data_IF_267539615993
#
_entry.id   IF_267539615993
#
_cell.length_a   1.000
_cell.length_b   1.000
_cell.length_c   1.000
_cell.angle_alpha   90.00
_cell.angle_beta   90.00
_cell.angle_gamma   90.00
#
_symmetry.space_group_name_H-M   'P 1'
#
loop_
_entity.id
_entity.type
_entity.pdbx_description
1 polymer ?
#
# COMPACT_ATOMS: atom_id res chain seq x y z
N UNK A 1 -20.75 67.80 47.83
CA UNK A 1 -21.04 67.33 46.21
C UNK A 1 -19.88 66.54 46.09
N UNK A 2 -19.54 65.42 46.21
CA UNK A 2 -18.56 64.72 45.92
C UNK A 2 -18.91 63.53 45.05
N UNK A 3 -18.11 63.61 43.58
CA UNK A 3 -19.14 62.66 42.31
C UNK A 3 -17.82 61.45 42.26
N UNK A 4 -18.50 60.47 42.63
CA UNK A 4 -17.56 59.21 42.37
C UNK A 4 -17.50 58.69 40.71
N UNK A 5 -16.66 58.27 40.80
CA UNK A 5 -16.57 57.86 39.49
C UNK A 5 -16.15 56.27 39.33
N UNK A 6 -17.24 56.18 38.58
CA UNK A 6 -17.13 53.99 38.97
C UNK A 6 -16.33 54.01 37.49
N UNK A 7 -15.18 53.32 37.21
CA UNK A 7 -14.43 52.89 36.04
C UNK A 7 -14.78 51.14 35.99
N UNK A 8 -15.60 50.96 35.36
CA UNK A 8 -15.98 49.61 34.92
C UNK A 8 -14.67 49.08 34.03
N UNK A 9 -13.83 47.71 34.44
CA UNK A 9 -12.97 47.36 33.75
C UNK A 9 -13.59 46.11 33.05
N UNK A 10 -13.96 46.41 31.74
CA UNK A 10 -14.50 45.11 30.97
C UNK A 10 -13.16 44.35 30.61
N UNK A 11 -12.98 43.11 31.52
CA UNK A 11 -12.20 41.88 30.86
C UNK A 11 -12.51 41.04 29.91
N UNK A 12 -12.04 41.65 28.43
CA UNK A 12 -11.95 40.51 27.47
C UNK A 12 -11.13 39.49 27.84
N UNK A 13 -12.05 38.39 28.47
CA UNK A 13 -10.97 37.53 27.96
C UNK A 13 -11.13 36.92 26.38
N UNK A 14 -9.99 36.41 26.17
CA UNK A 14 -9.57 36.08 24.72
C UNK A 14 -9.19 34.68 25.34
N UNK A 15 -10.39 33.66 25.06
CA UNK A 15 -10.43 31.93 24.79
C UNK A 15 -9.64 31.84 23.89
N UNK A 16 -8.24 31.66 24.07
CA UNK A 16 -7.34 30.72 23.45
C UNK A 16 -8.39 29.60 23.00
N UNK A 17 -9.04 29.50 22.34
CA UNK A 17 -9.05 28.05 21.77
C UNK A 17 -7.95 27.37 21.50
N UNK A 18 -7.01 26.64 22.55
CA UNK A 18 -6.32 25.83 22.09
C UNK A 18 -7.45 24.46 21.21
N UNK A 19 -6.97 24.17 19.77
CA UNK A 19 -7.57 23.74 18.91
C UNK A 19 -6.93 22.33 19.70
N UNK A 20 -7.50 21.40 20.43
CA UNK A 20 -7.03 19.73 20.75
C UNK A 20 -6.56 19.59 19.08
N UNK A 21 -5.29 19.30 19.03
CA UNK A 21 -5.47 18.38 17.61
C UNK A 21 -5.07 17.06 17.94
N UNK A 22 -6.05 16.81 17.29
CA UNK A 22 -7.43 15.36 17.31
C UNK A 22 -6.01 14.58 16.85
N UNK A 23 -5.10 13.55 17.48
CA UNK A 23 -4.21 12.65 17.52
C UNK A 23 -4.96 11.65 16.15
N UNK A 24 -5.82 12.07 15.76
CA UNK A 24 -5.98 10.98 14.65
C UNK A 24 -5.42 10.22 14.02
N UNK A 25 -5.76 9.08 14.00
CA UNK A 25 -4.49 7.80 12.96
C UNK A 25 -4.73 8.48 11.72
N UNK A 26 -3.36 8.34 11.21
CA UNK A 26 -3.50 8.56 9.54
C UNK A 26 -3.08 6.91 8.92
N UNK A 27 -3.57 6.66 7.48
CA UNK A 27 -3.25 5.77 7.13
C UNK A 27 -2.72 5.61 5.66
N UNK A 28 -1.64 4.85 5.86
CA UNK A 28 -0.81 4.48 4.66
C UNK A 28 -1.03 3.49 3.96
N UNK A 29 -2.00 3.36 3.06
CA UNK A 29 -2.28 1.43 2.75
C UNK A 29 -1.56 1.41 1.16
N UNK A 30 -0.63 0.31 1.06
CA UNK A 30 0.38 0.18 0.30
C UNK A 30 0.38 -1.30 -0.12
N UNK A 31 0.24 -1.32 -1.71
CA UNK A 31 -0.14 -2.65 -2.72
C UNK A 31 1.55 -3.00 -3.80
N UNK A 32 1.90 -4.24 -4.00
CA UNK A 32 3.10 -4.46 -4.46
C UNK A 32 2.30 -5.28 -5.45
N UNK A 33 2.36 -4.95 -6.87
CA UNK A 33 1.39 -5.70 -7.49
C UNK A 33 1.97 -7.27 -7.77
N UNK A 34 1.22 -8.11 -7.50
CA UNK A 34 1.70 -9.62 -7.60
C UNK A 34 3.19 -10.26 -7.03
N UNK A 35 3.82 -9.32 -5.91
CA UNK A 35 5.14 -9.36 -5.32
C UNK A 35 4.98 -11.06 -4.65
N UNK A 36 5.66 -12.12 -5.01
CA UNK A 36 5.29 -13.06 -4.00
C UNK A 36 6.11 -13.32 -2.49
N UNK A 37 4.99 -14.16 -1.81
CA UNK A 37 5.71 -14.19 0.00
C UNK A 37 7.14 -14.40 -0.48
N UNK A 38 7.50 -15.64 -1.04
CA UNK A 38 8.72 -16.21 -1.06
C UNK A 38 10.10 -15.25 -1.35
N UNK A 39 10.04 -14.10 -2.37
CA UNK A 39 10.61 -13.22 -1.98
C UNK A 39 10.72 -12.46 -1.15
N UNK A 40 9.45 -12.61 -0.47
CA UNK A 40 9.36 -11.41 0.55
C UNK A 40 10.08 -11.70 1.77
N UNK A 41 10.11 -12.88 2.17
CA UNK A 41 10.36 -13.80 2.92
C UNK A 41 11.56 -14.27 3.11
N UNK A 42 12.22 -14.88 1.96
CA UNK A 42 13.40 -15.95 1.72
C UNK A 42 14.52 -15.41 0.90
N UNK A 43 14.34 -13.71 -0.05
CA UNK A 43 14.59 -13.04 -0.78
C UNK A 43 14.86 -13.72 -2.17
N UNK A 44 15.90 -13.72 -2.96
CA UNK A 44 16.08 -14.29 -4.49
C UNK A 44 15.99 -15.54 -4.19
N UNK A 45 15.18 -16.09 -5.21
CA UNK A 45 14.66 -17.55 -5.28
C UNK A 45 15.92 -18.26 -5.96
N UNK A 46 16.80 -19.48 -5.07
CA UNK A 46 17.99 -19.93 -5.67
C UNK A 46 17.40 -20.38 -7.59
N UNK A 47 16.16 -21.03 -7.66
CA UNK A 47 15.97 -21.44 -9.05
C UNK A 47 15.64 -20.49 -10.06
N UNK A 48 15.03 -19.56 -9.27
CA UNK A 48 15.30 -18.24 -10.54
C UNK A 48 16.31 -17.30 -11.07
N UNK A 49 17.03 -17.66 -9.86
CA UNK A 49 18.62 -16.20 -9.72
C UNK A 49 19.55 -16.80 -10.67
N UNK A 50 19.22 -18.59 -10.54
CA UNK A 50 20.38 -19.25 -11.72
C UNK A 50 19.89 -19.82 -12.80
N UNK A 51 18.47 -19.34 -13.06
CA UNK A 51 17.73 -19.58 -14.79
C UNK A 51 18.55 -18.67 -15.36
N UNK A 52 19.02 -19.06 -16.78
CA UNK A 52 18.98 -18.30 -17.97
C UNK A 52 17.96 -17.70 -18.27
N UNK A 53 16.78 -18.58 -18.48
CA UNK A 53 15.72 -18.44 -19.25
C UNK A 53 14.90 -16.89 -18.68
N UNK A 54 15.07 -16.68 -17.69
CA UNK A 54 14.64 -15.26 -17.06
C UNK A 54 15.54 -14.85 -16.48
N UNK A 55 17.19 -15.06 -16.32
CA UNK A 55 18.12 -13.50 -16.10
C UNK A 55 18.92 -13.59 -17.33
N UNK A 56 19.22 -12.72 -17.74
CA UNK A 56 20.45 -12.54 -18.86
C UNK A 56 21.68 -12.51 -18.42
N UNK A 57 21.64 -11.76 -17.23
CA UNK A 57 23.15 -12.24 -16.24
C UNK A 57 23.56 -12.62 -15.08
N UNK A 58 23.13 -13.89 -14.94
CA UNK A 58 22.78 -14.57 -13.73
C UNK A 58 24.32 -14.51 -12.73
N UNK A 59 25.19 -14.20 -13.17
CA UNK A 59 26.59 -13.92 -12.26
C UNK A 59 26.20 -12.47 -11.70
N UNK A 60 25.92 -11.46 -12.68
CA UNK A 60 26.03 -9.98 -11.75
C UNK A 60 24.48 -10.27 -10.95
N UNK A 61 23.79 -10.79 -11.55
CA UNK A 61 22.41 -11.12 -10.41
C UNK A 61 22.41 -11.89 -9.20
N UNK A 62 23.20 -12.96 -9.14
CA UNK A 62 24.23 -13.47 -7.98
C UNK A 62 24.80 -12.84 -7.03
N UNK A 63 26.17 -11.59 -7.58
CA UNK A 63 26.70 -10.27 -7.11
C UNK A 63 25.78 -9.75 -6.40
N UNK A 64 24.69 -9.34 -6.71
CA UNK A 64 23.55 -8.18 -6.31
C UNK A 64 22.54 -8.90 -4.76
N UNK A 65 22.14 -10.29 -4.91
CA UNK A 65 20.82 -10.67 -4.56
C UNK A 65 21.24 -11.50 -4.01
N UNK A 66 22.55 -12.53 -4.28
CA UNK A 66 22.39 -13.94 -4.09
C UNK A 66 23.16 -13.69 -2.48
N UNK A 67 22.76 -14.44 -1.17
CA UNK A 67 23.77 -15.02 -0.32
C UNK A 67 23.15 -16.33 0.13
N UNK A 68 23.89 -17.02 1.23
CA UNK A 68 23.26 -18.47 1.19
C UNK A 68 22.47 -18.72 2.17
N UNK A 69 22.20 -17.78 3.42
CA UNK A 69 20.94 -17.63 4.19
C UNK A 69 19.49 -16.86 3.38
N UNK A 70 18.38 -17.29 3.83
CA UNK A 70 17.26 -16.99 3.49
C UNK A 70 17.44 -15.20 3.72
N UNK A 71 17.63 -15.56 5.44
CA UNK A 71 18.12 -14.19 5.98
C UNK A 71 18.38 -13.04 5.80
N UNK A 72 19.99 -13.28 4.70
CA UNK A 72 20.44 -12.49 3.72
C UNK A 72 20.28 -12.04 2.77
N UNK A 73 19.61 -13.08 2.37
CA UNK A 73 18.89 -12.70 0.44
C UNK A 73 18.02 -11.47 0.95
N UNK A 74 16.69 -11.65 2.27
CA UNK A 74 15.80 -11.33 2.20
C UNK A 74 16.09 -9.63 2.71
N UNK A 75 17.51 -9.85 3.51
CA UNK A 75 17.74 -8.40 3.93
C UNK A 75 18.66 -7.60 2.87
N UNK A 76 18.85 -8.60 1.97
CA UNK A 76 19.81 -7.58 0.87
C UNK A 76 18.25 -7.46 -0.33
N UNK A 77 17.51 -7.87 -0.55
CA UNK A 77 17.05 -7.95 -1.23
C UNK A 77 15.84 -6.54 -0.66
N UNK A 78 15.15 -6.63 0.60
CA UNK A 78 14.63 -5.62 0.81
C UNK A 78 14.97 -5.06 2.45
N UNK A 79 16.07 -4.49 2.29
CA UNK A 79 16.95 -3.95 3.08
C UNK A 79 16.23 -3.37 4.51
N UNK A 80 15.00 -2.20 4.19
CA UNK A 80 14.27 -1.45 4.82
C UNK A 80 13.40 -1.87 5.59
N UNK A 81 12.28 -3.05 5.31
CA UNK A 81 11.34 -3.43 5.56
C UNK A 81 12.45 -4.96 6.85
N UNK A 82 13.50 -5.34 6.19
CA UNK A 82 14.10 -6.49 7.37
C UNK A 82 14.97 -5.29 8.33
N UNK A 83 15.67 -4.64 7.77
CA UNK A 83 16.52 -4.24 9.29
C UNK A 83 16.10 -3.03 10.00
N UNK A 84 14.62 -2.56 9.78
CA UNK A 84 13.85 -1.44 10.08
C UNK A 84 12.84 -2.37 10.68
N UNK A 85 11.79 -2.10 9.99
CA UNK A 85 10.35 -2.48 9.92
C UNK A 85 10.17 -3.91 10.54
N UNK A 86 10.73 -4.56 10.23
CA UNK A 86 10.86 -5.87 11.57
C UNK A 86 10.94 -5.61 12.57
N UNK A 87 11.74 -4.94 13.27
CA UNK A 87 11.92 -4.65 14.65
C UNK A 87 10.68 -3.71 15.26
N UNK A 88 9.72 -2.79 14.34
CA UNK A 88 8.89 -2.22 15.07
C UNK A 88 7.68 -2.17 14.32
N UNK A 89 7.09 -3.71 13.92
CA UNK A 89 6.10 -3.93 13.52
C UNK A 89 5.56 -5.28 13.60
N UNK A 90 4.83 -5.85 12.54
CA UNK A 90 4.62 -7.28 12.14
C UNK A 90 4.53 -7.86 10.72
N UNK A 91 5.48 -8.73 10.64
CA UNK A 91 5.19 -9.17 9.39
C UNK A 91 4.16 -10.35 9.37
N UNK A 92 3.40 -11.16 8.28
CA UNK A 92 2.78 -11.79 8.46
C UNK A 92 2.95 -12.34 6.85
N UNK A 93 2.68 -14.34 6.77
CA UNK A 93 2.20 -14.80 5.49
C UNK A 93 3.66 -15.77 5.29
N UNK A 94 4.79 -15.85 5.95
CA UNK A 94 5.62 -16.74 5.75
C UNK A 94 4.89 -18.09 5.99
N UNK A 95 4.94 -18.67 5.17
CA UNK A 95 4.34 -20.08 4.97
C UNK A 95 5.07 -20.64 5.45
N UNK A 96 6.81 -21.12 5.72
CA UNK A 96 7.53 -21.75 6.19
C UNK A 96 7.57 -21.59 7.71
N UNK A 97 7.30 -20.85 8.38
CA UNK A 97 7.16 -20.75 9.87
C UNK A 97 5.62 -20.80 9.87
N UNK A 98 4.70 -21.25 9.17
CA UNK A 98 3.21 -21.37 9.48
C UNK A 98 2.37 -20.45 10.00
N UNK A 99 2.67 -19.09 9.24
CA UNK A 99 2.01 -18.02 9.14
C UNK A 99 0.94 -18.02 7.52
N UNK A 100 -0.28 -17.97 7.72
CA UNK A 100 -0.66 -17.91 6.22
C UNK A 100 -1.48 -17.15 6.46
N UNK A 101 -1.59 -16.05 4.82
CA UNK A 101 -2.64 -14.80 4.41
C UNK A 101 -3.02 -15.54 2.85
N UNK A 102 -4.34 -15.52 3.22
CA UNK A 102 -5.15 -16.13 1.53
C UNK A 102 -5.63 -15.18 1.22
N UNK A 103 -6.04 -14.81 -0.39
CA UNK A 103 -7.22 -14.30 -0.77
C UNK A 103 -8.45 -14.97 -0.75
N UNK A 104 -9.92 -15.05 -0.40
CA UNK A 104 -11.01 -15.35 -0.43
C UNK A 104 -11.53 -15.23 -1.72
N UNK A 105 -11.74 -14.37 -2.86
CA UNK A 105 -11.25 -14.78 -3.95
C UNK A 105 -11.41 -15.60 -4.70
N UNK A 106 -11.55 -16.31 -5.24
CA UNK A 106 -11.33 -17.71 -6.39
C UNK A 106 -10.24 -16.97 -7.91
N UNK A 107 -10.41 -16.20 -7.90
CA UNK A 107 -10.04 -15.20 -9.18
C UNK A 107 -8.38 -15.32 -9.22
N UNK A 108 -7.76 -14.52 -8.08
CA UNK A 108 -6.21 -14.55 -7.60
C UNK A 108 -5.65 -13.95 -8.95
N UNK A 109 -6.45 -12.64 -9.52
CA UNK A 109 -5.47 -11.48 -10.08
C UNK A 109 -5.96 -10.30 -9.94
N UNK A 110 -5.45 -9.06 -10.39
CA UNK A 110 -5.25 -7.88 -9.98
C UNK A 110 -6.74 -7.51 -9.20
N UNK A 111 -7.57 -7.02 -10.25
CA UNK A 111 -9.09 -6.39 -9.94
C UNK A 111 -9.82 -6.87 -8.90
N UNK A 112 -9.75 -8.83 -8.65
CA UNK A 112 -10.17 -8.80 -8.09
C UNK A 112 -10.02 -9.00 -6.24
N UNK A 113 -8.29 -9.09 -5.98
CA UNK A 113 -7.69 -9.09 -5.10
C UNK A 113 -7.37 -7.47 -4.73
N UNK A 114 -7.19 -5.96 -5.68
CA UNK A 114 -7.61 -4.92 -4.70
C UNK A 114 -8.90 -4.94 -4.84
N UNK A 115 -9.88 -5.37 -5.32
CA UNK A 115 -11.29 -5.46 -4.54
C UNK A 115 -11.44 -5.62 -3.25
N UNK A 116 -10.54 -6.96 -2.98
CA UNK A 116 -11.17 -7.56 -1.77
C UNK A 116 -10.24 -6.80 -0.71
N UNK A 117 -9.07 -6.27 -1.14
CA UNK A 117 -7.98 -5.39 0.29
C UNK A 117 -8.94 -4.35 0.34
N UNK A 118 -10.04 -3.77 -0.63
CA UNK A 118 -10.21 -2.48 -0.51
C UNK A 118 -11.75 -2.18 -0.18
N UNK A 119 -12.47 -3.53 -0.33
CA UNK A 119 -13.65 -3.59 0.26
C UNK A 119 -13.68 -4.44 1.41
N UNK A 120 -13.43 -5.09 1.59
CA UNK A 120 -13.18 -6.42 2.54
C UNK A 120 -14.18 -7.49 2.49
N UNK A 121 -14.25 -7.42 0.89
CA UNK A 121 -15.05 -8.67 0.22
C UNK A 121 -14.80 -8.81 -0.85
N UNK A 122 -14.52 -10.72 -1.20
CA UNK A 122 -14.45 -11.37 -2.34
C UNK A 122 -16.12 -10.85 -3.21
N UNK A 123 -16.24 -10.84 -4.41
CA UNK A 123 -16.86 -10.94 -5.52
C UNK A 123 -16.60 -11.37 -6.27
N UNK A 124 -16.19 -12.66 -6.89
CA UNK A 124 -15.97 -13.10 -8.18
C UNK A 124 -17.83 -13.46 -8.62
N UNK A 125 -18.67 -13.21 -8.20
CA UNK A 125 -19.68 -12.58 -9.09
C UNK A 125 -19.88 -11.36 -9.90
N UNK A 126 -19.15 -10.72 -9.76
CA UNK A 126 -19.12 -9.44 -10.56
C UNK A 126 -18.01 -9.09 -10.87
N UNK A 127 -17.04 -9.06 -10.39
CA UNK A 127 -15.60 -8.59 -10.54
C UNK A 127 -14.59 -10.24 -11.28
N UNK A 128 -14.55 -10.45 -12.53
CA UNK A 128 -14.53 -11.53 -12.92
C UNK A 128 -13.70 -11.08 -14.05
N UNK A 129 -12.57 -9.95 -14.14
CA UNK A 129 -11.81 -9.05 -15.38
C UNK A 129 -11.37 -7.97 -14.55
N UNK A 130 -9.80 -7.81 -15.53
CA UNK A 130 -9.26 -6.71 -15.08
C UNK A 130 -9.54 -5.67 -16.37
N UNK A 131 -10.99 -5.73 -16.16
CA UNK A 131 -11.52 -4.54 -17.51
C UNK A 131 -12.18 -2.96 -16.86
N UNK A 132 -11.70 -2.46 -17.25
CA UNK A 132 -12.17 -1.19 -16.85
C UNK A 132 -13.35 -0.55 -16.53
N UNK A 133 -14.17 -1.34 -15.76
CA UNK A 133 -15.74 -1.16 -15.08
C UNK A 133 -15.27 -0.76 -13.77
N UNK A 134 -16.14 0.05 -13.62
CA UNK A 134 -16.62 0.61 -12.10
C UNK A 134 -16.94 0.01 -10.97
N UNK A 135 -16.31 -0.27 -10.19
CA UNK A 135 -16.41 -0.90 -9.09
C UNK A 135 -17.60 -0.67 -8.54
N UNK A 136 -18.66 -2.05 -8.52
CA UNK A 136 -19.76 -2.16 -8.15
C UNK A 136 -19.96 -2.03 -6.00
N UNK A 137 -18.81 -2.13 -5.59
CA UNK A 137 -18.64 -2.73 -4.67
C UNK A 137 -18.14 -0.96 -3.55
N UNK A 138 -18.64 -0.86 -2.72
CA UNK A 138 -18.10 0.65 -1.61
C UNK A 138 -16.41 -0.09 -1.27
N UNK A 139 -15.67 0.81 -1.30
CA UNK A 139 -14.55 0.53 -0.96
C UNK A 139 -14.36 1.83 0.57
N UNK A 140 -13.33 1.17 1.55
CA UNK A 140 -12.50 2.19 2.69
C UNK A 140 -12.32 3.34 2.52
N UNK A 141 -12.02 3.45 1.03
CA UNK A 141 -11.56 5.09 0.58
C UNK A 141 -12.99 5.86 0.40
N UNK A 142 -14.08 5.31 -0.40
CA UNK A 142 -15.03 5.89 -0.65
C UNK A 142 -15.64 6.34 0.95
N UNK A 143 -16.03 5.26 1.59
CA UNK A 143 -16.44 4.90 2.99
C UNK A 143 -16.03 6.08 3.43
N UNK A 144 -14.57 6.17 3.88
CA UNK A 144 -13.85 7.27 4.58
C UNK A 144 -14.18 8.94 4.01
N UNK A 145 -14.47 8.80 2.82
CA UNK A 145 -14.29 10.27 1.91
C UNK A 145 -15.89 10.84 1.89
N UNK A 146 -16.95 9.84 2.07
CA UNK A 146 -18.35 10.02 2.49
C UNK A 146 -18.36 10.53 3.61
N UNK A 147 -17.48 10.22 4.65
CA UNK A 147 -17.45 10.75 6.12
C UNK A 147 -17.36 11.83 6.52
N UNK A 148 -17.81 12.98 7.30
CA UNK A 148 -17.67 14.63 7.14
C UNK A 148 -16.19 14.59 7.82
N UNK A 149 -16.14 13.78 8.54
CA UNK A 149 -14.26 14.39 9.30
C UNK A 149 -12.97 14.04 7.75
N UNK A 150 -13.39 12.91 7.50
CA UNK A 150 -12.27 12.46 6.30
C UNK A 150 -12.30 12.98 4.77
N UNK A 151 -13.80 13.83 4.50
CA UNK A 151 -14.36 14.40 3.29
C UNK A 151 -12.82 15.60 2.59
N UNK A 152 -12.59 15.11 1.35
CA UNK A 152 -11.45 15.82 1.12
C UNK A 152 -9.87 15.46 1.97
N UNK A 153 -10.10 14.20 2.17
CA UNK A 153 -8.83 14.24 2.83
C UNK A 153 -8.00 12.64 2.93
N UNK A 154 -8.67 12.25 1.36
CA UNK A 154 -8.71 11.00 1.43
C UNK A 154 -8.28 10.72 -0.23
N UNK A 155 -7.00 10.24 -0.63
CA UNK A 155 -6.34 10.42 -1.89
C UNK A 155 -6.23 8.67 -2.60
N UNK A 156 -5.92 8.68 -3.84
CA UNK A 156 -5.46 6.97 -4.06
C UNK A 156 -4.11 7.76 -5.53
N UNK A 157 -3.26 6.68 -5.60
CA UNK A 157 -2.06 7.29 -6.41
C UNK A 157 -2.02 5.26 -6.84
N UNK A 158 -2.22 4.99 -8.27
CA UNK A 158 -1.69 3.71 -8.68
C UNK A 158 -0.84 3.76 -10.11
N UNK A 159 -0.25 2.72 -10.53
CA UNK A 159 0.84 2.89 -11.43
C UNK A 159 0.29 2.13 -12.71
N UNK A 160 -0.82 1.26 -12.21
CA UNK A 160 -1.77 0.81 -13.05
C UNK A 160 -3.11 1.49 -13.66
N UNK A 161 -3.48 2.14 -15.07
CA UNK A 161 -4.50 2.79 -15.24
C UNK A 161 -6.12 2.45 -15.28
N UNK A 162 -6.40 1.03 -14.34
CA UNK A 162 -7.54 0.73 -13.70
C UNK A 162 -8.03 1.03 -12.63
N UNK A 163 -7.16 2.14 -11.97
CA UNK A 163 -7.17 2.86 -10.15
C UNK A 163 -8.32 3.26 -10.24
N UNK A 164 -8.80 4.26 -11.37
CA UNK A 164 -9.95 5.12 -11.50
C UNK A 164 -11.42 4.52 -11.29
N UNK A 165 -11.46 2.91 -12.24
CA UNK A 165 -12.14 2.12 -11.65
C UNK A 165 -12.27 1.01 -10.81
N UNK A 166 -11.28 0.50 -10.16
CA UNK A 166 -11.17 0.33 -9.14
C UNK A 166 -11.34 0.79 -8.00
N UNK A 167 -11.45 2.12 -7.53
CA UNK A 167 -11.79 2.88 -6.60
C UNK A 167 -13.06 3.12 -7.05
N UNK A 168 -13.81 3.41 -7.96
CA UNK A 168 -14.79 3.68 -8.79
C UNK A 168 -14.80 5.56 -8.19
N UNK A 169 -14.11 6.42 -8.83
CA UNK A 169 -13.54 7.68 -8.41
C UNK A 169 -14.88 8.74 -8.59
N UNK A 170 -15.54 8.37 -9.83
CA UNK A 170 -16.84 8.80 -10.48
C UNK A 170 -17.94 9.10 -8.99
N UNK A 171 -18.30 7.91 -8.39
CA UNK A 171 -19.07 7.51 -6.94
C UNK A 171 -18.22 7.91 -6.32
N UNK A 172 -16.99 7.59 -5.82
CA UNK A 172 -16.43 7.52 -4.77
C UNK A 172 -16.27 9.33 -3.83
N UNK A 173 -16.10 10.05 -5.67
CA UNK A 173 -15.36 11.62 -5.21
C UNK A 173 -14.18 11.02 -5.05
N UNK A 174 -13.22 10.25 -4.71
CA UNK A 174 -12.05 9.93 -3.98
C UNK A 174 -10.85 10.27 -5.61
N UNK A 175 -9.77 11.48 -5.34
CA UNK A 175 -9.19 11.91 -6.67
C UNK A 175 -7.99 10.73 -6.43
N UNK A 176 -8.33 10.01 -7.90
CA UNK A 176 -7.46 8.92 -7.78
C UNK A 176 -6.17 9.55 -9.35
N UNK A 177 -4.69 9.59 -8.98
CA UNK A 177 -3.82 9.78 -9.54
C UNK A 177 -3.39 8.48 -10.46
N UNK A 178 -3.48 7.97 -11.23
CA UNK A 178 -3.66 6.48 -11.86
C UNK A 178 -2.94 6.02 -13.64
N UNK A 179 -1.91 4.81 -13.56
CA UNK A 179 -1.47 5.25 -15.35
C UNK A 179 -0.75 6.60 -15.66
N UNK A 180 -0.65 7.22 -17.05
CA UNK A 180 -0.25 8.32 -17.17
C UNK A 180 -0.61 9.61 -16.95
N UNK A 181 -1.76 9.36 -15.97
CA UNK A 181 -2.31 11.12 -15.68
C UNK A 181 -1.18 11.54 -14.81
N UNK A 182 -0.90 13.02 -15.41
CA UNK A 182 -0.46 13.72 -15.15
C UNK A 182 -0.94 14.71 -13.86
N UNK A 183 -0.42 15.08 -12.65
CA UNK A 183 -0.98 16.02 -11.59
C UNK A 183 -1.99 16.94 -12.14
N UNK A 184 -3.13 17.00 -12.16
CA UNK A 184 -3.97 18.23 -12.84
C UNK A 184 -4.27 19.30 -11.16
N UNK A 185 -3.73 20.36 -11.24
CA UNK A 185 -3.98 21.31 -9.83
C UNK A 185 -3.40 22.64 -10.47
N UNK A 186 -4.98 23.76 -10.34
CA UNK A 186 -4.15 24.73 -10.29
C UNK A 186 -3.08 25.35 -9.75
N UNK A 187 -2.42 24.64 -8.70
CA UNK A 187 -1.30 24.94 -7.93
C UNK A 187 -0.25 23.97 -7.64
N UNK A 188 0.26 23.80 -8.91
CA UNK A 188 1.51 22.56 -9.17
C UNK A 188 2.54 22.76 -8.33
N UNK A 189 3.36 22.26 -7.66
CA UNK A 189 4.61 22.20 -7.33
C UNK A 189 5.50 22.36 -8.33
N UNK A 190 6.76 22.51 -8.09
CA UNK A 190 7.77 22.64 -9.00
C UNK A 190 8.12 21.28 -9.39
N UNK A 191 7.98 20.30 -8.20
CA UNK A 191 8.24 18.84 -8.90
C UNK A 191 7.22 18.66 -9.41
N UNK A 192 6.15 18.78 -8.90
CA UNK A 192 4.84 18.28 -9.74
C UNK A 192 4.61 18.64 -11.48
N UNK A 193 5.35 19.71 -11.76
CA UNK A 193 5.49 20.40 -13.32
C UNK A 193 6.75 19.65 -13.50
N UNK A 194 7.86 19.43 -13.17
CA UNK A 194 8.68 18.27 -13.23
C UNK A 194 8.27 17.22 -13.38
N UNK A 195 7.61 16.01 -13.25
CA UNK A 195 7.13 15.20 -13.08
C UNK A 195 6.11 15.05 -14.58
N UNK A 196 5.32 16.24 -14.64
CA UNK A 196 4.52 16.33 -15.95
C UNK A 196 5.58 16.46 -17.27
N UNK A 197 6.77 16.93 -16.82
CA UNK A 197 7.58 17.01 -17.92
C UNK A 197 8.11 15.97 -18.39
N UNK A 198 8.73 15.00 -17.43
CA UNK A 198 9.46 13.78 -17.42
C UNK A 198 8.54 12.62 -18.09
N UNK A 199 8.06 12.67 -17.52
CA UNK A 199 6.76 11.39 -17.66
C UNK A 199 6.94 10.96 -19.27
N UNK A 200 6.13 11.75 -20.18
CA UNK A 200 6.37 11.76 -21.33
C UNK A 200 7.35 11.44 -22.59
N UNK A 201 8.25 11.92 -21.57
CA UNK A 201 9.59 11.40 -22.11
C UNK A 201 10.47 10.66 -22.03
N UNK A 202 10.38 9.87 -20.65
CA UNK A 202 10.67 8.73 -20.53
C UNK A 202 9.53 7.47 -20.82
N UNK A 203 10.38 6.44 -22.25
CA UNK A 203 9.56 5.21 -22.23
C UNK A 203 9.30 4.08 -21.16
N UNK A 204 7.68 3.56 -21.68
CA UNK A 204 7.41 2.74 -20.33
C UNK A 204 7.55 1.31 -21.31
N UNK A 205 7.95 0.31 -20.61
CA UNK A 205 8.04 -1.06 -21.08
C UNK A 205 6.17 -1.64 -21.36
N UNK A 206 5.42 -0.66 -20.55
CA UNK A 206 4.19 -0.90 -20.82
C UNK A 206 3.33 -0.02 -21.29
N UNK A 207 2.02 -0.43 -21.98
CA UNK A 207 1.01 0.67 -22.22
C UNK A 207 -0.22 1.41 -21.04
N UNK A 208 -0.58 0.37 -19.84
CA UNK A 208 -1.47 0.70 -19.35
C UNK A 208 -0.92 0.93 -17.56
N UNK A 209 0.67 0.71 -17.46
CA UNK A 209 1.57 0.67 -16.44
C UNK A 209 2.47 1.69 -16.19
N UNK A 210 2.39 2.75 -15.51
CA UNK A 210 3.71 3.72 -15.38
C UNK A 210 4.68 3.43 -14.39
N UNK A 211 6.32 3.53 -14.55
CA UNK A 211 6.93 3.10 -13.25
C UNK A 211 6.23 4.43 -12.18
N UNK A 212 6.92 3.20 -11.54
CA UNK A 212 6.51 2.82 -9.80
C UNK A 212 6.89 4.54 -9.48
N UNK A 213 8.21 4.87 -9.66
CA UNK A 213 8.53 6.02 -9.20
C UNK A 213 7.57 7.49 -9.50
N UNK A 214 7.65 7.46 -10.64
CA UNK A 214 6.19 8.53 -10.73
C UNK A 214 5.22 8.18 -9.89
N UNK A 215 4.21 7.14 -10.01
CA UNK A 215 3.24 6.85 -8.76
C UNK A 215 3.79 7.66 -6.94
N UNK A 216 4.68 6.82 -7.02
CA UNK A 216 5.24 7.45 -6.07
C UNK A 216 5.66 9.02 -5.23
N UNK A 217 6.65 9.65 -6.87
CA UNK A 217 6.73 11.36 -6.27
C UNK A 217 5.30 11.92 -6.51
N UNK A 218 4.47 11.45 -7.39
CA UNK A 218 3.01 12.24 -7.11
C UNK A 218 2.43 12.27 -6.04
N UNK A 219 2.24 10.84 -5.21
CA UNK A 219 1.55 10.50 -4.02
C UNK A 219 2.88 11.28 -2.80
N UNK A 220 4.25 11.41 -3.00
CA UNK A 220 4.78 12.23 -2.08
C UNK A 220 4.55 13.58 -1.99
N UNK A 221 4.26 14.02 -3.30
CA UNK A 221 3.88 15.96 -3.59
C UNK A 221 2.52 16.41 -2.81
N UNK A 222 1.75 15.19 -3.02
CA UNK A 222 0.20 15.27 -2.76
C UNK A 222 0.37 14.86 -1.21
N UNK A 223 0.91 14.47 -0.29
CA UNK A 223 1.17 14.07 0.54
C UNK A 223 1.79 15.63 1.31
N UNK A 224 2.47 16.27 0.90
CA UNK A 224 3.16 17.77 1.25
C UNK A 224 2.28 18.49 1.51
N UNK A 225 1.02 18.64 0.37
CA UNK A 225 0.34 19.66 -0.08
C UNK A 225 -1.04 19.63 0.37
N UNK A 226 -1.51 18.36 0.59
CA UNK A 226 -2.90 18.15 0.59
C UNK A 226 -3.01 17.49 2.32
N UNK A 227 -2.32 16.72 2.58
CA UNK A 227 -1.99 16.08 4.14
C UNK A 227 -3.49 14.90 4.26
N UNK A 228 -3.55 14.20 3.24
CA UNK A 228 -4.37 13.46 3.52
C UNK A 228 -4.33 12.58 5.07
N UNK A 229 -5.47 11.96 5.51
CA UNK A 229 -5.48 10.94 6.68
C UNK A 229 -5.85 9.87 5.99
N UNK A 230 -6.15 9.35 4.93
CA UNK A 230 -5.76 7.84 4.48
C UNK A 230 -5.52 8.24 2.41
N UNK A 231 -4.40 7.63 2.96
CA UNK A 231 -3.84 7.25 1.50
C UNK A 231 -3.71 6.05 0.68
N UNK A 232 -3.84 5.33 -0.39
CA UNK A 232 -4.05 4.25 -1.22
C UNK A 232 -2.76 4.83 -2.13
N UNK A 233 -1.61 3.91 -2.04
CA UNK A 233 -0.59 3.89 -3.27
C UNK A 233 -0.42 2.18 -3.79
N UNK A 234 -0.37 2.09 -5.28
CA UNK A 234 -0.46 0.58 -5.66
C UNK A 234 0.92 0.66 -6.51
N UNK A 235 1.78 0.18 -6.26
CA UNK A 235 3.02 -0.03 -7.35
C UNK A 235 2.75 -1.26 -8.35
N UNK A 236 3.24 -1.08 -9.53
CA UNK A 236 2.90 -2.52 -10.15
C UNK A 236 3.97 -2.94 -11.10
N UNK A 237 5.12 -2.61 -11.03
CA UNK A 237 6.17 -2.84 -11.62
C UNK A 237 7.08 -4.72 -11.01
N UNK A 238 6.35 -4.80 -10.10
CA UNK A 238 6.73 -6.11 -9.86
C UNK A 238 5.72 -7.49 -10.62
N UNK A 239 4.32 -6.99 -11.15
CA UNK A 239 3.85 -7.95 -11.65
C UNK A 239 4.47 -8.16 -13.21
N UNK A 240 4.65 -6.31 -13.82
CA UNK A 240 4.56 -6.17 -15.13
C UNK A 240 5.58 -7.26 -15.43
N UNK A 241 6.83 -6.82 -14.76
CA UNK A 241 8.57 -7.76 -14.96
C UNK A 241 8.14 -9.11 -14.96
N UNK A 242 7.35 -9.42 -14.08
CA UNK A 242 6.87 -11.32 -13.84
C UNK A 242 6.52 -11.75 -15.01
N UNK A 243 5.44 -10.84 -15.51
CA UNK A 243 4.72 -11.15 -16.79
C UNK A 243 5.61 -11.29 -17.87
N UNK A 244 6.51 -10.48 -18.01
CA UNK A 244 8.04 -10.26 -19.01
C UNK A 244 8.98 -11.27 -18.67
N UNK A 245 8.84 -12.10 -17.53
CA UNK A 245 10.02 -13.14 -16.91
C UNK A 245 11.10 -12.71 -17.09
N UNK A 246 11.27 -11.61 -16.48
CA UNK A 246 12.89 -10.46 -16.79
C UNK A 246 12.47 -11.05 -14.80
N UNK A 247 13.08 -12.20 -14.37
CA UNK A 247 13.52 -12.13 -12.61
C UNK A 247 14.34 -10.67 -12.09
N UNK A 248 15.61 -10.62 -13.07
CA UNK A 248 16.06 -9.41 -12.58
C UNK A 248 15.23 -8.06 -12.55
N UNK A 249 14.54 -8.07 -13.05
CA UNK A 249 13.80 -6.56 -13.19
C UNK A 249 12.79 -6.77 -12.22
N UNK A 250 12.35 -8.10 -12.07
CA UNK A 250 11.55 -8.14 -10.63
C UNK A 250 11.75 -7.95 -9.43
N UNK A 251 13.39 -8.37 -9.20
CA UNK A 251 14.03 -8.05 -7.77
C UNK A 251 14.63 -7.17 -7.72
N UNK A 252 14.80 -6.07 -8.28
CA UNK A 252 15.47 -4.52 -8.51
C UNK A 252 14.21 -3.85 -8.40
N UNK A 253 12.78 -3.99 -8.93
CA UNK A 253 11.33 -3.54 -8.62
C UNK A 253 11.23 -3.48 -7.14
N UNK A 254 11.08 -5.05 -6.69
CA UNK A 254 11.03 -4.90 -5.21
C UNK A 254 12.23 -4.17 -4.57
N UNK A 255 13.10 -4.07 -4.82
CA UNK A 255 14.18 -3.51 -3.99
C UNK A 255 14.12 -1.97 -4.06
N UNK A 256 13.33 -1.62 -5.08
CA UNK A 256 13.29 0.09 -5.31
C UNK A 256 12.19 0.45 -4.26
N UNK A 257 11.01 -0.48 -4.64
CA UNK A 257 9.91 -0.33 -3.85
C UNK A 257 9.94 -0.14 -2.01
N UNK A 258 11.25 -1.45 -1.76
CA UNK A 258 11.32 -0.72 -0.66
C UNK A 258 11.72 0.22 0.24
N UNK A 259 13.28 1.03 -0.88
CA UNK A 259 13.39 2.43 -0.71
C UNK A 259 12.46 3.41 -0.70
N UNK A 260 11.48 3.21 -1.51
CA UNK A 260 10.15 4.26 -1.91
C UNK A 260 9.37 4.23 -0.96
N UNK A 261 9.30 3.19 0.54
CA UNK A 261 8.82 2.93 1.18
C UNK A 261 9.36 3.60 2.28
N UNK A 262 10.86 3.53 2.39
CA UNK A 262 11.57 3.81 3.48
C UNK A 262 11.47 5.72 3.39
N UNK A 263 11.50 5.85 2.37
CA UNK A 263 11.39 7.24 1.77
C UNK A 263 9.67 8.07 2.42
N UNK A 264 8.85 7.40 2.17
CA UNK A 264 7.19 7.56 2.55
C UNK A 264 7.56 7.28 4.26
N UNK A 265 7.92 6.74 4.91
CA UNK A 265 7.83 6.50 6.16
C UNK A 265 8.76 7.51 6.67
N UNK A 266 10.17 7.85 6.19
CA UNK A 266 10.62 9.57 6.73
C UNK A 266 9.90 10.56 6.45
N UNK A 267 9.01 10.22 5.36
CA UNK A 267 8.48 11.74 5.37
C UNK A 267 7.22 11.87 6.64
N UNK A 268 6.92 10.63 7.03
CA UNK A 268 5.50 10.73 8.08
C UNK A 268 6.26 10.92 9.18
N UNK A 269 7.71 10.76 9.18
CA UNK A 269 8.75 10.97 10.45
C UNK A 269 9.30 12.35 10.71
N UNK A 270 9.21 13.02 9.64
CA UNK A 270 9.56 14.34 9.54
C UNK A 270 8.86 15.46 9.44
N UNK A 271 7.48 15.29 9.11
CA UNK A 271 5.94 15.87 9.37
C UNK A 271 5.40 16.40 10.61
N UNK A 272 5.21 16.70 11.33
CA UNK A 272 4.37 17.04 12.72
C UNK A 272 3.02 16.47 12.38
N UNK A 273 2.21 16.64 11.18
CA UNK A 273 1.05 16.20 11.13
C UNK A 273 0.96 14.92 11.10
N UNK A 274 2.02 14.27 10.28
CA UNK A 274 2.18 12.47 10.20
C UNK A 274 2.42 11.72 11.44
N UNK A 275 3.91 12.51 12.04
CA UNK A 275 4.32 11.41 13.07
C UNK A 275 3.85 10.98 13.98
N UNK A 276 4.44 10.12 15.07
CA UNK A 276 3.52 9.09 15.71
C UNK A 276 1.91 8.98 15.74
N UNK A 277 1.59 9.60 14.32
CA UNK A 277 0.08 8.86 14.08
C UNK A 277 -0.17 8.17 12.94
N UNK A 278 0.71 7.87 12.35
CA UNK A 278 0.38 6.82 11.12
C UNK A 278 0.70 5.66 11.36
N UNK A 279 -0.36 4.71 10.98
CA UNK A 279 -0.29 3.03 10.27
C UNK A 279 0.11 3.25 9.34
N UNK A 280 1.26 2.58 9.11
CA UNK A 280 1.55 1.96 7.77
C UNK A 280 0.84 0.43 7.16
N UNK A 281 0.02 -0.01 6.39
CA UNK A 281 -0.50 -1.68 5.79
C UNK A 281 0.44 -1.56 4.28
N UNK A 282 0.95 -2.73 4.05
CA UNK A 282 1.70 -2.87 3.12
C UNK A 282 1.29 -4.65 2.68
N UNK A 283 1.22 -4.91 1.28
CA UNK A 283 0.29 -6.00 0.89
C UNK A 283 0.79 -6.15 -0.39
N UNK A 284 0.36 -7.66 -0.83
CA UNK A 284 0.03 -7.68 -2.64
C UNK A 284 -1.47 -8.09 -2.31
N UNK A 285 -2.01 -7.67 -3.57
CA UNK A 285 -2.91 -8.49 -4.09
C UNK A 285 -3.25 -9.33 -4.87
N UNK A 286 -2.37 -10.60 -5.44
CA UNK A 286 -1.89 -11.89 -5.48
C UNK A 286 -0.91 -12.58 -5.30
N UNK A 287 -0.57 -13.69 -4.91
CA UNK A 287 0.81 -14.43 -5.30
C UNK A 287 0.92 -14.73 -6.88
N UNK A 288 2.04 -15.72 -6.97
CA UNK A 288 2.35 -16.25 -7.96
C UNK A 288 2.86 -17.59 -8.02
N UNK A 289 2.76 -18.37 -9.40
CA UNK A 289 2.68 -19.86 -9.13
C UNK A 289 4.56 -20.12 -8.63
N UNK A 290 4.28 -21.00 -8.28
CA UNK A 290 5.41 -21.83 -7.80
C UNK A 290 6.58 -22.58 -8.55
N UNK A 291 5.76 -23.77 -8.56
CA UNK A 291 6.07 -25.03 -10.03
C UNK A 291 4.87 -25.15 -10.39
N UNK A 292 5.44 -25.48 -11.91
CA UNK A 292 6.50 -25.91 -12.09
C UNK A 292 7.06 -24.53 -12.04
N UNK A 293 8.66 -24.10 -12.43
CA UNK A 293 8.46 -22.89 -12.50
C UNK A 293 8.87 -22.09 -13.07
N UNK A 294 8.26 -22.66 -14.85
CA UNK A 294 7.27 -21.34 -15.32
C UNK A 294 6.55 -20.69 -14.95
N UNK A 295 5.70 -20.96 -13.98
CA UNK A 295 4.74 -20.54 -13.39
C UNK A 295 4.72 -19.47 -12.40
N UNK A 296 6.04 -18.96 -11.98
CA UNK A 296 6.14 -17.86 -11.69
C UNK A 296 5.94 -16.93 -12.08
N UNK A 297 6.22 -16.63 -13.44
CA UNK A 297 5.44 -15.19 -13.97
C UNK A 297 3.85 -15.43 -14.28
N UNK A 298 3.33 -16.03 -14.00
CA UNK A 298 1.41 -15.98 -14.06
C UNK A 298 1.05 -16.17 -12.75
N UNK A 299 -0.30 -15.58 -12.49
CA UNK A 299 -0.93 -15.61 -11.48
C UNK A 299 -2.42 -16.21 -12.23
N UNK A 300 -3.70 -16.15 -10.92
CA UNK A 300 -5.16 -16.18 -11.70
C UNK A 300 -5.40 -18.22 -10.95
N UNK A 301 -6.53 -18.86 -10.91
CA UNK A 301 -7.44 -19.58 -10.30
C UNK A 301 -6.93 -21.05 -10.68
N UNK A 302 -6.31 -21.05 -11.90
CA UNK A 302 -5.40 -22.47 -12.22
C UNK A 302 -3.87 -22.46 -11.77
N UNK A 303 -3.30 -21.52 -11.47
CA UNK A 303 -1.91 -21.15 -10.88
C UNK A 303 -2.06 -21.17 -9.60
N UNK A 304 -1.41 -22.67 -9.08
CA UNK A 304 -0.89 -22.66 -7.64
C UNK A 304 -0.09 -22.15 -6.52
N UNK A 305 -0.36 -21.31 -5.87
CA UNK A 305 0.74 -20.37 -5.25
C UNK A 305 -0.09 -19.16 -5.24
N UNK A 306 -1.20 -18.38 -6.26
CA UNK A 306 -0.96 -16.96 -6.45
C UNK A 306 -1.57 -16.47 -5.68
N UNK A 307 -3.39 -17.02 -4.90
CA UNK A 307 -4.12 -17.08 -3.82
C UNK A 307 -3.06 -16.47 -2.75
N UNK A 308 -1.66 -17.16 -2.43
CA UNK A 308 -0.99 -16.58 -1.56
C UNK A 308 -0.15 -15.09 -1.48
N UNK A 309 -0.66 -14.55 -0.17
CA UNK A 309 -0.23 -13.28 -0.02
C UNK A 309 0.49 -13.38 1.21
N UNK A 310 0.81 -11.93 1.62
CA UNK A 310 0.74 -11.27 2.58
C UNK A 310 0.55 -10.25 3.01
N UNK A 311 1.57 -9.92 4.59
CA UNK A 311 0.85 -8.41 5.16
C UNK A 311 1.68 -7.73 5.92
N UNK A 312 1.94 -6.83 5.83
CA UNK A 312 3.61 -6.13 6.63
C UNK A 312 2.11 -4.47 7.54
N UNK A 313 3.09 -4.80 8.85
CA UNK A 313 2.02 -3.87 9.24
C UNK A 313 2.84 -3.08 10.25
N UNK A 314 3.12 -1.83 10.40
CA UNK A 314 4.14 -1.05 11.48
C UNK A 314 3.46 0.57 11.62
N UNK A 315 3.90 1.34 12.55
CA UNK A 315 3.56 2.35 12.80
C UNK A 315 2.57 2.72 14.19
N UNK A 316 2.02 3.20 14.18
CA UNK A 316 0.72 3.55 15.05
C UNK A 316 -0.26 2.77 15.20
N UNK A 317 -0.01 2.01 16.68
CA UNK A 317 -1.10 1.07 17.46
C UNK A 317 -0.78 -0.43 16.81
N UNK A 318 0.37 -0.45 16.15
CA UNK A 318 1.11 -1.91 15.69
C UNK A 318 2.09 -2.43 17.15
N UNK A 319 1.90 -3.35 17.71
CA UNK A 319 2.72 -4.23 18.10
C UNK A 319 4.15 -4.57 17.56
N UNK A 320 5.16 -4.77 18.17
CA UNK A 320 6.05 -4.67 17.68
C UNK A 320 6.71 -6.34 17.82
N UNK A 321 5.84 -7.23 16.89
CA UNK A 321 5.80 -8.79 16.94
C UNK A 321 7.07 -9.30 15.91
N UNK A 322 7.37 -8.80 15.35
CA UNK A 322 8.80 -9.19 14.25
C UNK A 322 7.88 -9.86 13.47
N UNK A 323 8.60 -10.75 12.44
CA UNK A 323 8.21 -11.92 11.87
C UNK A 323 7.34 -13.12 12.49
N UNK A 324 6.18 -13.15 12.37
CA UNK A 324 5.02 -13.35 13.16
C UNK A 324 5.17 -15.08 12.60
N UNK A 325 4.77 -16.31 13.59
CA UNK A 325 4.92 -17.96 13.19
C UNK A 325 3.85 -18.39 13.69
N UNK A 326 3.56 -18.83 13.21
CA UNK A 326 1.95 -20.29 13.20
C UNK A 326 0.89 -19.41 13.94
N UNK A 327 0.56 -18.36 13.38
CA UNK A 327 -0.56 -17.42 13.04
C UNK A 327 -1.80 -18.44 12.90
N UNK A 328 -3.02 -17.48 13.42
CA UNK A 328 -4.26 -18.30 12.50
C UNK A 328 -4.04 -17.69 11.14
N UNK A 329 -4.84 -18.41 10.57
CA UNK A 329 -5.57 -18.25 9.22
C UNK A 329 -5.86 -16.48 9.17
N UNK A 330 -4.98 -15.63 7.89
CA UNK A 330 -5.25 -14.75 7.51
C UNK A 330 -5.94 -14.13 6.47
N UNK A 331 -7.08 -13.43 5.83
CA UNK A 331 -7.23 -13.11 4.67
C UNK A 331 -7.35 -11.77 4.25
N UNK A 332 -7.08 -11.37 3.21
CA UNK A 332 -7.20 -9.92 2.82
C UNK A 332 -8.59 -8.76 2.48
N UNK A 333 -9.63 -9.61 2.72
CA UNK A 333 -10.61 -9.08 3.41
C UNK A 333 -10.75 -8.43 4.75
N UNK A 334 -9.47 -8.92 5.82
CA UNK A 334 -9.35 -8.59 6.89
C UNK A 334 -8.82 -6.80 7.08
N UNK A 335 -7.79 -6.78 5.92
CA UNK A 335 -7.67 -5.01 5.51
C UNK A 335 -8.51 -4.07 5.53
N UNK A 336 -9.35 -4.20 5.03
CA UNK A 336 -10.32 -3.23 4.89
C UNK A 336 -11.28 -2.83 6.45
N UNK A 337 -11.50 -3.85 7.38
CA UNK A 337 -11.75 -3.44 8.71
C UNK A 337 -11.13 -3.10 9.50
N UNK A 338 -9.73 -3.30 8.94
CA UNK A 338 -8.67 -2.62 9.74
C UNK A 338 -8.36 -1.70 9.72
N UNK A 339 -8.53 -1.18 8.54
CA UNK A 339 -8.02 0.65 8.47
C UNK A 339 -9.43 1.27 8.63
N UNK A 340 -10.50 1.08 8.62
CA UNK A 340 -11.67 1.47 9.67
C UNK A 340 -11.80 1.96 10.39
N UNK A 341 -11.20 0.40 11.11
CA UNK A 341 -10.86 0.48 13.02
C UNK A 341 -9.61 1.61 13.33
N UNK A 342 -9.15 1.65 12.65
CA UNK A 342 -7.60 2.58 12.77
C UNK A 342 -8.17 4.08 12.79
N UNK A 343 -8.70 4.13 11.57
CA UNK A 343 -9.58 5.67 11.52
C UNK A 343 -10.82 5.94 12.29
N UNK A 344 -11.18 5.09 13.29
CA UNK A 344 -12.33 5.86 14.21
C UNK A 344 -13.60 4.97 13.80
N UNK A 345 -13.74 4.20 12.62
CA UNK A 345 -15.12 4.30 11.87
C UNK A 345 -15.34 3.11 12.30
N UNK A 346 -15.74 2.71 12.89
CA UNK A 346 -16.17 1.06 13.54
C UNK A 346 -17.18 0.13 13.56
N UNK A 347 -17.95 1.24 13.13
CA UNK A 347 -19.67 1.13 12.55
C UNK A 347 -19.96 0.45 11.09
N UNK A 348 -19.02 1.04 10.46
CA UNK A 348 -18.84 0.70 8.86
C UNK A 348 -17.83 -0.66 8.91
N UNK A 349 -16.91 -0.88 9.63
CA UNK A 349 -16.69 -1.95 9.63
C UNK A 349 -17.00 -3.30 10.70
N UNK A 350 -18.48 -2.82 11.32
CA UNK A 350 -19.48 -3.83 11.60
C UNK A 350 -20.12 -4.94 10.42
N UNK A 351 -20.49 -3.88 9.29
CA UNK A 351 -21.25 -4.61 8.11
C UNK A 351 -20.05 -5.37 7.44
N UNK A 352 -18.87 -4.92 7.67
CA UNK A 352 -17.84 -6.33 6.69
C UNK A 352 -17.97 -7.75 7.61
N UNK A 353 -17.25 -8.81 6.46
CA UNK A 353 -17.38 -10.02 6.46
C UNK A 353 -16.97 -11.00 7.42
N UNK A 354 -15.62 -10.10 7.85
CA UNK A 354 -14.14 -10.43 8.50
C UNK A 354 -14.18 -9.21 9.48
N UNK A 355 -13.81 -10.04 10.65
CA UNK A 355 -13.06 -9.47 11.80
C UNK A 355 -11.65 -8.30 11.24
N UNK A 356 -11.71 -7.27 11.83
CA UNK A 356 -10.40 -6.05 11.50
C UNK A 356 -8.99 -7.36 12.27
N UNK A 357 -7.81 -7.11 12.34
CA UNK A 357 -6.50 -7.73 11.79
C UNK A 357 -6.39 -6.98 13.53
N UNK A 358 -5.82 -8.08 14.93
CA UNK A 358 -5.26 -7.94 15.93
C UNK A 358 -3.82 -7.51 15.60
N UNK A 359 -3.69 -5.83 15.42
CA UNK A 359 -2.55 -5.37 15.77
C UNK A 359 -1.91 -5.43 17.07
N UNK A 360 -2.67 -5.76 18.06
CA UNK A 360 -2.47 -5.85 19.36
C UNK A 360 -2.28 -4.61 20.00
N UNK A 361 -2.53 -3.48 19.69
CA UNK A 361 -2.86 -2.59 20.69
C UNK A 361 -4.27 -1.85 20.20
N UNK A 362 -5.32 -2.01 21.65
CA UNK A 362 -6.69 -1.58 22.20
C UNK A 362 -6.14 0.16 22.16
#
# INVERSE_FOLDING_TARGET
>A
MKYIFFILALLFSSGIHLMAQTNSTKVVLITLDGLRWQELFSGADPLLVANSNFVSDTTALKEQFWRESAKERRQVLLPFLWNEVSAMGQLHGNRDLGSKMDLKNSMWFSYPGYNEILTGKADDARITSNDKIPNPNETILETANITGRYKGKVAAFGSWDVFPYIVNETRSGVPVNAGFEMAQDDNLTDREKFLNQIQPRIPSPWGSVRLDAFTHYYAVEHMKKNRPELIYIAYGETDDFAHDGDYAAYLKSAQNTDALIKELWELTQSDTFYKGNTLFLITTDHGRGTLPIESWKGHGCSVNGAGAVWLIAFGKGVLEKGEVSKSEQLFSTQIAPTVLKALELEEQAMNMEEKPLDLGVN
#
